data_IF_424265349335
#
_entry.id   IF_424265349335
#
_cell.length_a   1.000
_cell.length_b   1.000
_cell.length_c   1.000
_cell.angle_alpha   90.00
_cell.angle_beta   90.00
_cell.angle_gamma   90.00
#
_symmetry.space_group_name_H-M   'P 1'
#
loop_
_entity.id
_entity.type
_entity.pdbx_description
1 polymer ?
#
# COMPACT_ATOMS: atom_id res chain seq x y z
N UNK A 1 -7.66 -14.92 7.86
CA UNK A 1 -8.20 -13.93 7.29
C UNK A 1 -9.63 -14.98 7.25
N UNK A 2 -9.56 -16.37 7.06
CA UNK A 2 -11.10 -17.18 6.43
C UNK A 2 -12.01 -17.18 7.99
N UNK A 3 -11.42 -16.81 9.01
CA UNK A 3 -12.30 -17.27 10.37
C UNK A 3 -13.01 -15.61 10.56
N UNK A 4 -12.42 -14.64 10.18
CA UNK A 4 -12.68 -13.12 10.25
C UNK A 4 -13.93 -12.99 8.83
N UNK A 5 -13.99 -13.90 7.95
CA UNK A 5 -15.19 -13.60 6.80
C UNK A 5 -15.76 -14.72 6.99
N UNK A 6 -15.39 -15.56 7.58
CA UNK A 6 -16.77 -17.13 7.33
C UNK A 6 -17.61 -17.25 9.12
N UNK A 7 -16.82 -16.16 9.82
CA UNK A 7 -17.56 -16.30 11.48
C UNK A 7 -17.97 -15.10 11.61
N UNK A 8 -17.27 -13.76 11.14
CA UNK A 8 -17.31 -12.67 12.01
C UNK A 8 -17.98 -11.69 10.89
N UNK A 9 -18.11 -11.82 9.87
CA UNK A 9 -18.84 -10.88 8.68
C UNK A 9 -18.17 -9.82 7.96
N UNK A 10 -17.14 -9.90 8.35
CA UNK A 10 -15.71 -9.34 7.59
C UNK A 10 -15.35 -9.31 6.01
N UNK A 11 -15.64 -8.26 5.34
CA UNK A 11 -15.97 -8.97 3.69
C UNK A 11 -14.82 -7.83 2.99
N UNK A 12 -13.97 -7.51 3.99
CA UNK A 12 -12.64 -6.34 3.11
C UNK A 12 -12.16 -6.20 4.16
N UNK A 13 -10.48 -6.29 3.49
CA UNK A 13 -9.09 -6.26 4.13
C UNK A 13 -8.57 -5.17 3.41
N UNK A 14 -7.70 -4.47 4.36
CA UNK A 14 -6.74 -3.00 3.86
C UNK A 14 -5.53 -3.54 4.25
N UNK A 15 -4.51 -3.10 2.82
CA UNK A 15 -3.22 -3.23 2.87
C UNK A 15 -2.80 -2.36 2.46
N UNK A 16 -1.02 -1.78 2.71
CA UNK A 16 -0.30 -0.52 2.70
C UNK A 16 1.00 -0.85 1.83
N UNK A 17 0.83 -0.06 0.84
CA UNK A 17 2.08 0.05 0.02
C UNK A 17 3.16 1.02 0.41
N UNK A 18 2.12 1.66 0.98
CA UNK A 18 3.43 2.70 2.09
C UNK A 18 3.59 2.52 3.53
N UNK A 19 4.24 3.58 4.47
CA UNK A 19 4.89 2.77 5.84
C UNK A 19 5.65 1.93 5.69
N UNK A 20 6.53 2.06 4.92
CA UNK A 20 8.05 1.01 5.09
C UNK A 20 8.32 0.81 6.35
N UNK A 21 8.78 -0.49 6.29
CA UNK A 21 9.37 -0.75 7.84
C UNK A 21 8.16 -1.01 8.74
N UNK A 22 6.55 -0.49 8.57
CA UNK A 22 5.58 -0.79 9.72
C UNK A 22 4.40 -1.52 8.93
N UNK A 23 4.31 -0.89 8.01
CA UNK A 23 2.65 -1.56 7.33
C UNK A 23 2.68 -2.79 6.19
N UNK A 24 3.80 -1.72 5.32
CA UNK A 24 4.20 -1.59 4.10
C UNK A 24 4.45 -3.22 3.44
N UNK A 25 3.49 -3.86 2.33
CA UNK A 25 3.76 -5.10 1.68
C UNK A 25 4.32 -4.91 0.48
N UNK A 26 5.60 -5.50 0.43
CA UNK A 26 5.99 -5.98 -1.12
C UNK A 26 5.14 -6.76 -2.44
N UNK A 27 5.45 -6.60 -3.53
CA UNK A 27 4.55 -7.42 -4.58
C UNK A 27 4.35 -8.48 -4.19
N UNK A 28 5.16 -9.20 -3.63
CA UNK A 28 4.36 -10.94 -3.46
C UNK A 28 4.10 -11.17 -2.39
N UNK A 29 4.02 -10.32 -1.51
CA UNK A 29 3.16 -9.97 -0.50
C UNK A 29 1.37 -9.97 -0.99
N UNK A 30 1.85 -8.81 -1.79
CA UNK A 30 0.50 -8.26 -2.54
C UNK A 30 -0.66 -9.42 -3.02
N UNK A 31 0.38 -10.23 -4.03
CA UNK A 31 -0.04 -10.90 -4.91
C UNK A 31 -0.91 -12.14 -3.95
N UNK A 32 -0.16 -12.47 -2.69
CA UNK A 32 -0.58 -13.51 -1.85
C UNK A 32 -1.95 -13.04 -1.27
N UNK A 33 -1.85 -11.50 -0.88
CA UNK A 33 -3.34 -11.50 0.21
C UNK A 33 -4.27 -11.25 -0.90
N UNK A 34 -3.86 -10.58 -2.09
CA UNK A 34 -5.15 -10.52 -3.16
C UNK A 34 -5.53 -12.35 -3.32
N UNK A 35 -4.61 -12.83 -3.87
CA UNK A 35 -5.25 -14.14 -3.97
C UNK A 35 -5.77 -14.59 -2.83
N UNK A 36 -5.31 -14.62 -1.48
CA UNK A 36 -6.61 -15.04 -0.26
C UNK A 36 -8.02 -14.25 -0.41
N UNK A 37 -7.71 -12.85 -0.65
CA UNK A 37 -9.51 -11.67 -1.05
C UNK A 37 -9.98 -12.58 -2.11
N UNK A 38 -9.82 -13.08 -3.07
CA UNK A 38 -10.47 -13.67 -3.83
C UNK A 38 -10.66 -14.88 -3.63
N UNK A 39 -10.07 -16.02 -3.65
CA UNK A 39 -10.62 -17.39 -2.68
C UNK A 39 -11.62 -17.26 -1.77
N UNK A 40 -11.86 -15.89 -0.58
CA UNK A 40 -12.66 -15.78 0.20
C UNK A 40 -13.94 -14.86 -0.43
N UNK A 41 -13.79 -14.63 -1.20
CA UNK A 41 -15.29 -14.00 -1.58
C UNK A 41 -15.05 -12.38 -1.24
N UNK A 42 -13.52 -12.12 -0.74
CA UNK A 42 -13.73 -10.76 -0.03
C UNK A 42 -13.13 -9.12 -0.60
N UNK A 43 -13.06 -8.13 -0.63
CA UNK A 43 -12.83 -7.20 -1.37
C UNK A 43 -11.32 -6.87 -0.95
N UNK A 44 -10.29 -6.60 -1.73
CA UNK A 44 -8.92 -6.03 -1.44
C UNK A 44 -9.14 -4.31 -1.35
N UNK A 45 -8.78 -4.03 -0.18
CA UNK A 45 -8.64 -2.69 -0.28
C UNK A 45 -7.19 -1.93 -0.21
N UNK A 46 -6.55 -1.17 -0.25
CA UNK A 46 -5.08 -0.88 -0.77
C UNK A 46 -5.05 0.77 -0.16
N UNK A 47 -4.08 0.84 0.71
CA UNK A 47 -3.32 2.26 0.36
C UNK A 47 -2.21 2.50 -0.65
N UNK A 48 -2.35 3.00 -1.38
CA UNK A 48 -1.67 3.28 -2.72
C UNK A 48 -0.46 4.38 -3.03
N UNK A 49 0.71 4.38 -1.96
CA UNK A 49 1.79 5.54 -2.16
C UNK A 49 2.90 4.48 -2.22
N UNK A 50 3.98 4.81 -2.95
CA UNK A 50 5.09 4.01 -3.00
C UNK A 50 5.80 4.36 -1.94
N UNK A 51 5.92 3.28 -1.05
CA UNK A 51 6.88 3.73 0.21
C UNK A 51 8.36 3.65 0.33
N UNK A 52 9.11 3.09 -0.93
CA UNK A 52 10.26 3.49 -0.60
C UNK A 52 10.83 4.99 -0.86
N UNK A 53 9.78 4.86 -2.00
CA UNK A 53 10.48 6.46 -2.80
C UNK A 53 9.77 7.48 -1.70
N UNK A 54 8.87 7.21 -0.70
CA UNK A 54 8.10 8.39 0.30
C UNK A 54 9.48 7.98 1.33
N UNK A 55 9.89 7.16 1.90
CA UNK A 55 11.03 6.85 2.91
C UNK A 55 12.38 7.70 1.87
N UNK A 56 12.31 7.52 0.85
CA UNK A 56 13.59 7.90 0.26
C UNK A 56 13.88 9.77 0.28
N UNK A 57 12.82 10.61 -0.17
CA UNK A 57 12.18 11.66 -0.44
C UNK A 57 12.12 12.22 1.26
N UNK A 58 11.73 11.62 2.24
CA UNK A 58 11.76 12.19 3.57
C UNK A 58 12.87 12.02 3.92
N UNK A 59 14.10 11.39 3.81
CA UNK A 59 15.13 11.30 4.21
C UNK A 59 16.16 12.84 3.90
N UNK A 60 15.65 12.38 2.47
CA UNK A 60 16.37 14.00 1.67
C UNK A 60 16.07 15.38 1.89
N UNK A 61 14.46 15.18 2.36
CA UNK A 61 13.99 16.28 2.84
C UNK A 61 14.62 17.26 4.13
N UNK A 62 14.42 15.92 5.41
CA UNK A 62 15.64 16.22 6.53
C UNK A 62 16.65 16.83 6.63
N UNK A 63 17.29 16.06 5.51
CA UNK A 63 18.88 16.28 5.32
C UNK A 63 18.73 17.33 4.59
N UNK A 64 18.24 18.00 4.01
CA UNK A 64 18.07 19.53 3.94
C UNK A 64 17.26 20.50 4.49
N UNK A 65 17.43 20.09 5.65
CA UNK A 65 16.45 20.97 6.56
C UNK A 65 15.13 21.04 6.22
N UNK A 66 14.68 20.76 5.78
CA UNK A 66 13.32 20.93 5.65
C UNK A 66 12.54 20.05 6.68
N UNK A 67 11.83 20.75 7.69
CA UNK A 67 11.21 19.95 8.97
C UNK A 67 9.51 20.78 9.07
N UNK A 68 9.49 21.47 7.97
CA UNK A 68 8.24 22.12 8.15
C UNK A 68 7.13 21.29 8.04
N UNK A 69 5.74 21.56 8.01
CA UNK A 69 4.51 20.19 7.33
C UNK A 69 4.73 20.32 5.85
N UNK A 70 5.25 21.37 5.18
CA UNK A 70 5.45 21.43 3.70
C UNK A 70 5.85 19.89 3.38
N UNK A 71 7.21 19.89 4.37
CA UNK A 71 8.09 18.74 3.47
C UNK A 71 6.86 17.49 3.69
N UNK A 72 5.79 17.37 4.39
CA UNK A 72 4.83 16.26 4.20
C UNK A 72 4.48 16.04 2.53
N UNK A 73 4.45 17.26 2.14
CA UNK A 73 3.56 17.12 0.46
C UNK A 73 4.58 16.28 0.08
N UNK A 74 5.83 17.31 0.08
CA UNK A 74 6.71 17.23 -0.82
C UNK A 74 7.53 16.15 -0.81
N UNK A 75 7.56 15.32 0.24
CA UNK A 75 8.01 13.94 -0.15
C UNK A 75 6.88 12.84 -0.52
N UNK A 76 6.05 13.04 -0.80
CA UNK A 76 4.81 12.25 -1.67
C UNK A 76 3.74 12.93 -3.02
N UNK A 77 5.29 13.47 -3.69
CA UNK A 77 4.22 14.03 -5.11
C UNK A 77 3.31 13.33 -5.28
N UNK A 78 2.37 13.56 -5.90
CA UNK A 78 0.95 13.05 -6.58
C UNK A 78 1.68 11.16 -7.48
N UNK A 79 2.62 11.39 -8.20
CA UNK A 79 3.73 10.49 -9.20
C UNK A 79 3.62 8.81 -8.33
N UNK A 80 4.01 9.50 -6.69
CA UNK A 80 4.24 8.53 -5.96
C UNK A 80 2.89 7.63 -5.84
N UNK A 81 1.48 8.29 -5.78
CA UNK A 81 -0.05 7.53 -5.73
C UNK A 81 0.17 6.99 -7.13
N UNK A 82 0.43 7.59 -8.03
CA UNK A 82 -0.30 7.08 -9.35
C UNK A 82 0.32 5.71 -9.53
N UNK A 83 1.65 6.11 -9.24
CA UNK A 83 2.91 4.47 -9.92
C UNK A 83 2.12 3.53 -8.92
N UNK A 84 1.97 3.74 -7.45
CA UNK A 84 1.09 2.77 -6.91
C UNK A 84 0.01 2.04 -6.59
N UNK A 85 -0.88 3.16 -7.47
CA UNK A 85 -2.27 2.45 -7.59
C UNK A 85 -2.37 1.61 -9.12
N UNK A 86 -1.10 1.88 -10.20
CA UNK A 86 -1.36 1.46 -11.30
C UNK A 86 -0.78 0.12 -10.92
N UNK A 87 0.30 0.07 -10.10
CA UNK A 87 1.17 -1.27 -9.72
C UNK A 87 0.00 -1.84 -9.04
N UNK A 88 -0.87 -1.28 -7.72
CA UNK A 88 -2.13 -2.53 -7.06
C UNK A 88 -2.79 -2.98 -8.03
N UNK A 89 -3.42 -2.25 -8.94
CA UNK A 89 -4.64 -2.47 -10.25
C UNK A 89 -3.73 -3.84 -11.37
N UNK A 90 -2.46 -3.45 -11.46
CA UNK A 90 -2.29 -4.57 -12.99
C UNK A 90 -1.57 -6.27 -11.61
N UNK A 91 -1.38 -5.94 -10.16
CA UNK A 91 -1.09 -7.16 -9.85
C UNK A 91 -2.99 -7.73 -9.23
N UNK A 92 -3.63 -7.04 -9.10
CA UNK A 92 -4.73 -7.41 -8.77
C UNK A 92 -5.28 -8.10 -9.93
N UNK A 93 -4.86 -7.90 -11.36
CA UNK A 93 -5.50 -8.04 -12.26
C UNK A 93 -4.65 -10.23 -12.61
N UNK A 94 -3.62 -10.13 -12.12
CA UNK A 94 -2.40 -11.08 -12.39
C UNK A 94 -3.40 -12.16 -11.70
N UNK A 95 -4.49 -12.06 -10.34
CA UNK A 95 -4.65 -13.11 -9.29
C UNK A 95 -6.08 -13.07 -10.08
N UNK A 96 -6.79 -12.70 -10.86
CA UNK A 96 -8.18 -12.94 -11.26
C UNK A 96 -8.70 -14.10 -11.65
#
# INVERSE_FOLDING_TARGET
MATLVQEHGVNSFKMFMAYKDLFMLHDPELIEAFTACKNLGCVAMVHAENGDIIAANTKKLLDAGVTGPEGHEMSRPEEVEAEATNRACVIANQVM
#
